data_IF_999350224961
#
_entry.id   IF_999350224961
#
_cell.length_a   1.000
_cell.length_b   1.000
_cell.length_c   1.000
_cell.angle_alpha   90.00
_cell.angle_beta   90.00
_cell.angle_gamma   90.00
#
_symmetry.space_group_name_H-M   'P 1'
#
loop_
_entity.id
_entity.type
_entity.pdbx_description
1 polymer ?
#
# COMPACT_ATOMS: atom_id res chain seq x y z
N UNK A 1 40.80 58.29 -1.41
CA UNK A 1 40.77 57.94 -2.68
C UNK A 1 40.56 56.93 -3.49
N UNK A 2 40.10 56.37 -4.30
CA UNK A 2 39.94 55.02 -4.92
C UNK A 2 39.42 53.91 -4.29
N UNK A 3 38.22 52.90 -4.07
CA UNK A 3 37.00 52.75 -5.14
C UNK A 3 36.66 51.57 -6.04
N UNK A 4 35.52 51.35 -5.95
CA UNK A 4 35.08 50.71 -6.95
C UNK A 4 34.95 48.92 -6.13
N UNK A 5 34.44 47.96 -6.74
CA UNK A 5 33.73 47.63 -7.86
C UNK A 5 32.41 46.85 -7.92
N UNK A 6 31.13 46.63 -8.22
CA UNK A 6 30.23 45.65 -8.98
C UNK A 6 29.38 44.77 -8.25
N UNK A 7 28.20 44.38 -8.32
CA UNK A 7 27.22 44.78 -9.54
C UNK A 7 26.23 44.31 -9.53
N UNK A 8 25.00 44.50 -10.19
CA UNK A 8 23.51 44.22 -10.35
C UNK A 8 23.67 42.40 -11.36
N UNK A 9 22.39 41.91 -10.83
CA UNK A 9 21.18 41.25 -11.53
C UNK A 9 20.10 41.06 -10.72
N UNK A 10 19.40 41.45 -11.48
CA UNK A 10 17.67 41.25 -10.36
C UNK A 10 16.55 40.25 -12.09
N UNK A 11 15.32 40.06 -10.83
CA UNK A 11 14.00 40.48 -11.51
C UNK A 11 13.27 39.09 -12.33
N UNK A 12 12.77 37.99 -11.99
CA UNK A 12 11.66 38.02 -13.24
C UNK A 12 11.79 36.83 -13.98
N UNK A 13 10.91 35.88 -14.30
CA UNK A 13 9.58 36.01 -14.61
C UNK A 13 8.74 35.18 -14.31
N UNK A 14 6.99 35.27 -14.64
CA UNK A 14 6.11 33.73 -14.19
C UNK A 14 5.64 33.96 -15.51
N UNK A 15 5.11 32.83 -15.73
CA UNK A 15 4.20 32.57 -17.18
C UNK A 15 3.03 31.65 -16.66
N UNK A 16 1.87 31.82 -17.33
CA UNK A 16 0.66 30.97 -17.13
C UNK A 16 0.24 29.66 -17.78
N UNK A 17 -0.58 29.28 -17.29
CA UNK A 17 -1.04 28.01 -18.41
C UNK A 17 -2.31 28.67 -19.31
N UNK A 18 -2.02 28.88 -20.73
CA UNK A 18 -3.55 28.25 -21.16
C UNK A 18 -3.03 27.93 -22.76
N UNK A 19 -3.69 27.31 -23.87
CA UNK A 19 -4.19 27.19 -24.81
C UNK A 19 -2.68 26.13 -25.67
N UNK A 20 -3.02 25.33 -26.22
CA UNK A 20 -2.96 25.11 -27.76
C UNK A 20 -4.37 24.26 -28.14
N UNK A 21 -4.94 24.84 -29.29
CA UNK A 21 -6.15 24.54 -30.25
C UNK A 21 -5.93 23.45 -31.29
N UNK A 22 -6.75 22.69 -31.19
CA UNK A 22 -7.03 22.28 -32.90
C UNK A 22 -5.87 21.89 -34.36
N UNK A 23 -6.38 21.22 -34.65
CA UNK A 23 -6.15 20.97 -36.26
C UNK A 23 -7.15 19.76 -36.63
N UNK A 24 -8.44 19.13 -36.65
CA UNK A 24 -9.12 18.57 -37.15
C UNK A 24 -9.33 18.83 -38.50
N UNK A 25 -9.21 17.77 -39.91
CA UNK A 25 -9.49 18.44 -41.21
C UNK A 25 -9.99 16.62 -41.91
N UNK A 26 -10.77 16.44 -41.91
CA UNK A 26 -11.64 14.72 -42.43
C UNK A 26 -11.93 15.19 -44.30
N UNK A 27 -10.73 14.56 -44.52
CA UNK A 27 -10.80 14.38 -45.74
C UNK A 27 -10.32 12.99 -46.29
N UNK A 28 -10.19 11.56 -46.97
CA UNK A 28 -11.70 11.87 -47.30
C UNK A 28 -11.44 9.89 -48.42
N UNK A 29 -12.69 9.90 -48.78
CA UNK A 29 -12.98 8.60 -48.89
C UNK A 29 -12.23 7.66 -49.82
N UNK A 30 -11.49 6.46 -49.30
CA UNK A 30 -11.50 5.33 -50.42
C UNK A 30 -12.35 3.86 -49.80
N UNK A 31 -12.91 2.95 -50.83
CA UNK A 31 -13.08 1.71 -50.64
C UNK A 31 -11.64 1.27 -51.05
N UNK A 32 -11.17 -0.30 -50.47
CA UNK A 32 -10.75 -0.76 -50.63
C UNK A 32 -10.23 -2.10 -49.25
N UNK A 33 -9.74 -2.94 -49.81
CA UNK A 33 -9.90 -4.53 -48.74
C UNK A 33 -8.80 -4.79 -48.33
N UNK A 34 -8.06 -4.57 -47.05
CA UNK A 34 -7.45 -5.20 -46.57
C UNK A 34 -7.54 -5.48 -44.53
N UNK A 35 -7.74 -6.25 -43.95
CA UNK A 35 -8.40 -6.22 -42.85
C UNK A 35 -7.23 -5.93 -41.90
N UNK A 36 -8.09 -4.50 -41.10
CA UNK A 36 -7.79 -3.87 -40.18
C UNK A 36 -7.75 -4.66 -38.62
N UNK A 37 -6.88 -5.86 -38.46
CA UNK A 37 -6.96 -6.41 -37.10
C UNK A 37 -7.20 -5.41 -36.17
N UNK A 38 -8.06 -5.30 -35.26
CA UNK A 38 -8.13 -4.21 -34.15
C UNK A 38 -6.74 -4.66 -32.49
N UNK A 39 -5.95 -3.28 -32.81
CA UNK A 39 -4.84 -3.35 -32.11
C UNK A 39 -5.24 -3.66 -30.36
N UNK A 40 -5.46 -4.63 -30.02
CA UNK A 40 -5.85 -5.22 -28.67
C UNK A 40 -4.60 -4.52 -28.17
N UNK A 41 -5.29 -3.10 -27.62
CA UNK A 41 -3.93 -2.37 -26.65
C UNK A 41 -4.43 -3.44 -25.18
N UNK A 42 -3.27 -3.97 -25.32
CA UNK A 42 -3.35 -5.62 -23.75
C UNK A 42 -2.88 -4.26 -22.58
N UNK A 43 -3.93 -3.51 -21.69
CA UNK A 43 -4.16 -2.62 -21.01
C UNK A 43 -3.92 -3.53 -19.46
N UNK A 44 -2.53 -3.95 -18.97
CA UNK A 44 -2.50 -4.10 -17.31
C UNK A 44 -2.75 -6.13 -17.06
N UNK A 45 -1.72 -6.59 -17.10
CA UNK A 45 -2.00 -7.67 -16.74
C UNK A 45 -2.20 -7.22 -14.93
N UNK A 46 -3.89 -7.54 -14.77
CA UNK A 46 -4.50 -8.02 -13.32
C UNK A 46 -3.71 -9.35 -13.12
N UNK A 47 -3.28 -9.73 -11.60
CA UNK A 47 -2.51 -10.80 -11.44
C UNK A 47 -3.50 -11.06 -10.06
N UNK A 48 -3.89 -12.29 -9.88
CA UNK A 48 -4.70 -12.64 -8.12
C UNK A 48 -4.23 -13.23 -7.68
N UNK A 49 -4.03 -13.36 -6.43
CA UNK A 49 -3.62 -13.97 -5.05
C UNK A 49 -3.95 -15.82 -4.75
N UNK A 50 -3.18 -16.46 -5.66
CA UNK A 50 -3.03 -17.54 -5.54
C UNK A 50 -3.54 -18.45 -3.74
N UNK A 51 -3.46 -17.83 -2.60
CA UNK A 51 -3.33 -18.16 -1.49
C UNK A 51 -2.39 -19.29 -0.88
N UNK A 52 -1.29 -18.94 -1.80
CA UNK A 52 -0.16 -19.86 -1.08
C UNK A 52 0.56 -19.34 0.51
N UNK A 53 0.00 -18.31 1.34
CA UNK A 53 0.54 -17.87 2.68
C UNK A 53 1.97 -17.67 2.45
N UNK A 54 3.17 -17.78 1.66
CA UNK A 54 4.75 -17.28 1.64
C UNK A 54 4.45 -15.98 1.88
N UNK A 55 3.86 -15.01 1.72
CA UNK A 55 4.13 -13.35 1.75
C UNK A 55 3.46 -13.25 3.05
N UNK A 56 2.66 -14.28 3.63
CA UNK A 56 1.66 -13.89 4.60
C UNK A 56 2.81 -14.32 6.21
N UNK A 57 3.69 -15.60 5.56
CA UNK A 57 4.00 -15.84 6.39
C UNK A 57 5.64 -15.33 6.78
N UNK A 58 6.14 -14.65 5.58
CA UNK A 58 7.41 -13.79 5.41
C UNK A 58 7.25 -12.23 5.84
N UNK A 59 6.42 -11.89 5.30
CA UNK A 59 5.79 -10.04 5.86
C UNK A 59 4.53 -9.77 6.69
N UNK A 60 3.69 -11.15 6.84
CA UNK A 60 2.57 -10.22 7.59
C UNK A 60 2.72 -9.74 9.36
N UNK A 61 4.17 -9.12 9.82
CA UNK A 61 4.17 -9.19 10.83
C UNK A 61 5.18 -7.84 10.74
N UNK A 62 5.46 -7.00 12.21
CA UNK A 62 6.30 -6.33 12.05
C UNK A 62 5.89 -4.97 10.93
N UNK A 63 4.87 -5.16 11.00
CA UNK A 63 4.36 -3.70 9.78
C UNK A 63 3.95 -2.28 11.52
N UNK A 64 4.08 -1.29 10.36
CA UNK A 64 3.91 -0.13 11.07
C UNK A 64 2.10 0.38 10.64
N UNK A 65 1.32 0.50 11.57
CA UNK A 65 -0.19 0.70 11.44
C UNK A 65 -0.36 2.25 11.00
N UNK A 66 -1.82 2.07 10.85
CA UNK A 66 -2.91 3.72 10.55
C UNK A 66 -3.64 3.75 11.63
N UNK A 67 -4.44 4.74 11.34
CA UNK A 67 -5.11 5.05 12.27
C UNK A 67 -6.86 4.49 11.44
N UNK A 68 -6.69 4.58 10.07
CA UNK A 68 -7.64 4.34 9.69
C UNK A 68 -8.50 2.88 9.67
N UNK A 69 -7.08 2.20 9.96
CA UNK A 69 -7.55 0.31 10.24
C UNK A 69 -8.04 0.65 12.07
N UNK A 70 -7.32 1.07 12.00
CA UNK A 70 -8.14 1.22 13.71
C UNK A 70 -9.76 1.50 13.83
N UNK A 71 -10.34 2.35 13.53
CA UNK A 71 -11.47 2.62 13.16
C UNK A 71 -12.21 1.46 13.26
N UNK A 72 -12.65 0.76 12.34
CA UNK A 72 -13.13 0.02 11.68
C UNK A 72 -13.23 -1.14 12.75
N UNK A 73 -12.10 -1.69 13.31
CA UNK A 73 -11.89 -2.57 14.36
C UNK A 73 -12.42 -2.29 15.73
N UNK A 74 -12.10 -0.63 16.29
CA UNK A 74 -13.34 -0.18 17.17
C UNK A 74 -14.68 -0.42 17.41
N UNK A 75 -15.05 0.05 16.23
CA UNK A 75 -16.60 0.44 16.04
C UNK A 75 -17.23 -1.00 15.90
N UNK A 76 -16.97 -2.40 15.30
CA UNK A 76 -16.98 -3.68 15.24
C UNK A 76 -16.59 -4.29 16.70
N UNK A 77 -16.47 -3.86 17.59
CA UNK A 77 -15.54 -4.33 18.87
C UNK A 77 -14.47 -5.24 18.66
N UNK A 78 -13.81 -5.72 17.59
CA UNK A 78 -12.84 -6.78 17.73
C UNK A 78 -11.83 -6.57 18.72
N UNK A 79 -12.06 -6.82 19.32
CA UNK A 79 -10.92 -6.82 20.69
C UNK A 79 -10.24 -8.53 19.83
N UNK A 80 -10.77 -9.33 19.33
CA UNK A 80 -9.47 -10.37 18.92
C UNK A 80 -8.56 -9.68 18.09
N UNK A 81 -8.96 -8.61 17.29
CA UNK A 81 -7.80 -7.86 16.61
C UNK A 81 -7.18 -6.84 17.20
N UNK A 82 -8.07 -5.96 17.92
CA UNK A 82 -7.11 -4.75 18.48
C UNK A 82 -6.36 -5.51 19.88
N UNK A 83 -5.97 -6.26 20.88
CA UNK A 83 -5.01 -7.21 21.33
C UNK A 83 -3.66 -7.37 20.52
N UNK A 84 -4.30 -7.54 19.67
CA UNK A 84 -2.30 -7.53 18.73
C UNK A 84 -2.14 -6.48 18.38
N UNK A 85 -1.89 -5.12 18.79
CA UNK A 85 -1.54 -3.94 18.60
C UNK A 85 -1.54 -3.22 19.59
N UNK A 86 -0.10 -2.50 19.24
CA UNK A 86 0.11 -1.00 20.34
C UNK A 86 -0.06 -0.21 19.70
N UNK A 87 -0.35 1.24 20.55
CA UNK A 87 -0.66 2.66 20.11
C UNK A 87 0.08 3.20 21.12
N UNK A 88 1.02 3.86 20.91
CA UNK A 88 1.65 5.28 21.29
C UNK A 88 0.70 6.39 21.22
N UNK A 89 0.72 7.15 22.10
CA UNK A 89 0.26 8.79 22.29
C UNK A 89 0.97 9.32 22.16
N UNK A 90 0.60 10.87 21.87
CA UNK A 90 1.81 12.06 21.73
C UNK A 90 2.68 12.57 23.09
N UNK A 91 1.53 12.20 24.26
CA UNK A 91 2.23 12.07 25.46
C UNK A 91 3.28 11.00 26.01
N UNK A 92 3.31 9.91 25.14
CA UNK A 92 4.60 8.96 25.02
C UNK A 92 3.94 7.80 25.84
N UNK A 93 2.65 7.36 26.28
CA UNK A 93 2.12 6.57 26.91
C UNK A 93 1.94 6.00 25.92
N UNK A 94 2.31 4.07 26.31
CA UNK A 94 1.99 3.08 25.43
C UNK A 94 0.85 2.17 25.76
N UNK A 95 -0.27 1.81 24.89
CA UNK A 95 -1.08 1.19 25.05
C UNK A 95 -1.45 0.02 24.15
N UNK A 96 -2.41 -1.12 24.34
CA UNK A 96 -2.69 -2.09 24.08
C UNK A 96 -3.59 -1.21 23.38
N UNK A 97 -4.13 -2.01 21.84
CA UNK A 97 -5.40 -1.48 21.32
C UNK A 97 -6.79 -1.81 21.68
N UNK A 98 -6.73 -3.14 22.88
CA UNK A 98 -7.66 -3.32 22.88
C UNK A 98 -8.25 -2.41 24.46
N UNK A 99 -7.55 -1.16 24.78
CA UNK A 99 -7.31 -0.11 25.60
C UNK A 99 -8.18 0.83 25.22
N UNK A 100 -8.57 0.95 23.84
CA UNK A 100 -8.62 2.39 22.85
C UNK A 100 -9.97 2.69 22.80
N UNK A 101 -10.16 3.82 23.04
CA UNK A 101 -11.65 4.30 22.96
C UNK A 101 -12.00 4.85 21.30
N UNK A 102 -13.03 5.89 20.85
CA UNK A 102 -13.05 6.48 19.84
C UNK A 102 -12.11 7.91 19.90
N UNK A 103 -12.54 8.72 20.97
CA UNK A 103 -11.58 9.58 21.67
C UNK A 103 -10.43 9.90 21.90
N UNK A 104 -9.22 8.38 21.93
CA UNK A 104 -8.40 8.40 22.19
C UNK A 104 -7.57 8.29 20.45
N UNK A 105 -8.25 8.40 19.63
CA UNK A 105 -7.79 8.37 18.07
C UNK A 105 -7.22 9.76 17.99
N UNK A 106 -7.61 10.65 18.30
CA UNK A 106 -6.98 12.00 18.07
C UNK A 106 -5.53 12.29 18.68
N UNK A 107 -4.98 11.27 19.98
CA UNK A 107 -3.49 11.24 20.71
C UNK A 107 -2.72 10.41 20.12
N UNK A 108 -3.20 9.78 19.10
CA UNK A 108 -1.86 8.74 18.29
C UNK A 108 -1.31 9.08 17.61
N UNK A 109 0.50 8.98 18.01
CA UNK A 109 1.41 9.12 17.76
C UNK A 109 2.40 7.93 16.57
N UNK A 110 1.91 6.62 17.05
CA UNK A 110 2.44 5.74 16.21
C UNK A 110 1.48 4.02 16.67
N UNK A 111 1.31 3.62 15.70
CA UNK A 111 0.73 1.93 16.33
C UNK A 111 1.38 1.12 15.49
N UNK A 112 1.58 -0.26 15.59
CA UNK A 112 2.62 -1.18 15.29
C UNK A 112 1.77 -2.71 15.08
N UNK A 113 1.90 -3.15 14.20
CA UNK A 113 1.25 -4.50 14.31
C UNK A 113 2.33 -5.50 14.23
N UNK A 114 2.55 -7.04 14.69
CA UNK A 114 1.72 -7.11 15.86
C UNK A 114 2.17 -8.06 16.49
N UNK A 115 1.60 -8.01 17.59
CA UNK A 115 1.98 -8.57 19.27
C UNK A 115 1.27 -9.21 19.78
N UNK A 116 1.80 -10.18 20.94
CA UNK A 116 1.41 -10.94 21.82
C UNK A 116 0.46 -9.76 23.07
N UNK A 117 -0.26 -10.41 23.49
CA UNK A 117 -0.97 -9.25 24.75
C UNK A 117 0.12 -8.87 26.21
N UNK A 118 1.41 -9.10 25.96
CA UNK A 118 2.12 -8.90 26.77
C UNK A 118 2.72 -7.84 26.00
N UNK A 119 2.38 -7.22 24.93
CA UNK A 119 3.18 -6.37 24.10
C UNK A 119 4.38 -6.37 23.73
N UNK A 120 4.80 -7.98 23.44
CA UNK A 120 5.92 -8.25 22.46
C UNK A 120 5.89 -8.53 20.82
N UNK A 121 6.49 -7.93 20.28
CA UNK A 121 6.60 -7.97 18.71
C UNK A 121 6.45 -9.63 18.47
N UNK A 122 5.48 -10.35 17.46
CA UNK A 122 5.21 -11.41 16.84
C UNK A 122 6.39 -11.49 15.64
N UNK A 123 6.87 -12.60 15.65
CA UNK A 123 7.37 -12.88 14.50
C UNK A 123 6.79 -13.77 13.19
N UNK A 124 5.23 -13.53 13.37
CA UNK A 124 4.52 -13.98 12.56
C UNK A 124 3.40 -13.37 12.66
N UNK A 125 2.34 -13.47 11.56
CA UNK A 125 0.75 -12.77 11.70
C UNK A 125 -0.11 -13.85 12.50
N UNK A 126 -0.99 -13.06 13.63
CA UNK A 126 -1.62 -13.96 14.59
C UNK A 126 -2.98 -14.46 13.69
N UNK A 127 -3.41 -13.80 12.38
CA UNK A 127 -4.67 -14.17 11.94
C UNK A 127 -4.40 -15.05 10.35
N UNK A 128 -3.09 -15.22 10.44
CA UNK A 128 -2.73 -16.39 9.02
C UNK A 128 -2.90 -17.72 9.81
N UNK A 129 -3.53 -18.72 9.04
CA UNK A 129 -3.97 -19.89 9.23
C UNK A 129 -3.84 -21.02 7.61
N UNK A 130 -3.48 -21.96 8.05
CA UNK A 130 -3.03 -22.74 6.73
C UNK A 130 -4.11 -23.77 6.73
N UNK A 131 -5.32 -24.17 5.90
CA UNK A 131 -5.67 -25.29 5.62
C UNK A 131 -4.85 -26.61 5.32
N UNK A 132 -5.86 -27.52 5.44
CA UNK A 132 -5.24 -28.99 5.26
C UNK A 132 -5.00 -29.20 3.82
N UNK A 133 -5.56 -28.53 2.77
CA UNK A 133 -5.50 -28.58 1.35
C UNK A 133 -4.23 -27.65 0.68
N UNK A 134 -3.37 -27.29 1.84
CA UNK A 134 -2.01 -26.25 1.47
C UNK A 134 -2.33 -24.64 1.39
N UNK A 135 -3.78 -24.53 0.91
CA UNK A 135 -3.85 -22.88 0.89
C UNK A 135 -4.11 -22.71 2.13
N UNK A 136 -3.88 -20.89 2.20
CA UNK A 136 -3.91 -20.30 3.49
C UNK A 136 -5.11 -18.92 3.29
N UNK A 137 -4.79 -18.71 4.63
CA UNK A 137 -6.32 -18.02 4.43
C UNK A 137 -5.76 -16.73 6.11
N UNK A 138 -6.76 -15.62 5.90
CA UNK A 138 -6.41 -14.29 6.68
C UNK A 138 -7.94 -14.67 7.46
N UNK A 139 -7.79 -14.51 8.68
CA UNK A 139 -9.05 -15.15 9.84
C UNK A 139 -9.78 -13.04 10.40
N UNK A 140 -8.94 -12.18 9.45
CA UNK A 140 -9.26 -11.16 9.65
C UNK A 140 -9.84 -10.66 7.71
N UNK A 141 -10.29 -11.37 6.92
CA UNK A 141 -10.05 -11.15 5.88
C UNK A 141 -10.21 -9.78 5.27
N UNK A 142 -11.46 -9.58 5.52
CA UNK A 142 -12.16 -8.18 5.37
C UNK A 142 -12.07 -7.14 6.05
N UNK A 143 -11.67 -7.28 7.10
CA UNK A 143 -10.80 -6.09 8.24
C UNK A 143 -9.32 -6.08 7.72
N UNK A 144 -8.74 -6.42 7.25
CA UNK A 144 -7.05 -6.50 6.88
C UNK A 144 -6.54 -4.88 6.89
N UNK A 145 -5.58 -4.93 7.54
CA UNK A 145 -5.37 -3.55 7.71
C UNK A 145 -4.44 -2.97 6.13
N UNK A 146 -4.63 -1.83 5.81
CA UNK A 146 -4.78 -1.19 4.50
C UNK A 146 -3.09 -1.77 3.85
N UNK A 147 -1.93 -1.80 5.12
CA UNK A 147 -0.98 -2.05 4.62
C UNK A 147 -0.43 -3.73 3.91
N UNK A 148 -2.05 -4.58 4.43
CA UNK A 148 -2.13 -6.20 4.25
C UNK A 148 -3.37 -6.07 2.82
N UNK A 149 -3.70 -4.92 2.49
CA UNK A 149 -4.66 -4.81 1.59
C UNK A 149 -4.57 -4.47 0.08
N UNK A 150 -3.16 -3.22 0.24
CA UNK A 150 -2.10 -2.79 -1.05
C UNK A 150 -1.26 -3.04 -0.85
N UNK A 151 -0.90 -4.30 -0.19
CA UNK A 151 0.54 -5.48 -0.71
C UNK A 151 0.09 -6.07 -1.88
N UNK A 152 0.77 -5.40 -2.66
CA UNK A 152 1.03 -6.42 -4.19
C UNK A 152 2.13 -6.87 -4.16
N UNK A 153 2.74 -7.49 -4.06
CA UNK A 153 4.09 -8.21 -3.95
C UNK A 153 5.01 -8.51 -5.39
N UNK A 154 3.95 -8.64 -6.16
CA UNK A 154 4.08 -8.61 -7.83
C UNK A 154 5.01 -6.98 -8.17
N UNK A 155 4.19 -5.97 -7.45
CA UNK A 155 4.46 -4.83 -7.95
C UNK A 155 5.58 -4.17 -6.78
N UNK A 156 5.95 -4.80 -5.95
CA UNK A 156 6.65 -4.36 -5.17
C UNK A 156 8.56 -4.76 -5.54
N UNK A 157 9.35 -3.93 -5.39
CA UNK A 157 10.77 -3.57 -6.04
C UNK A 157 11.64 -3.67 -5.51
N UNK A 158 11.32 -4.06 -4.03
CA UNK A 158 12.25 -4.73 -2.65
C UNK A 158 12.99 -6.14 -3.36
N UNK A 159 14.60 -5.88 -3.72
CA UNK A 159 15.45 -6.86 -4.47
C UNK A 159 15.29 -8.20 -3.18
N UNK A 160 15.22 -8.03 -2.16
CA UNK A 160 15.18 -8.80 -1.44
C UNK A 160 14.85 -10.43 -1.38
N UNK A 161 13.80 -10.80 -2.40
CA UNK A 161 13.41 -12.07 -3.17
C UNK A 161 12.23 -11.49 -3.84
N UNK A 162 12.76 -11.55 -5.19
CA UNK A 162 11.41 -11.92 -6.34
C UNK A 162 10.24 -11.20 -6.26
N UNK A 163 10.32 -10.02 -6.89
CA UNK A 163 9.56 -9.14 -7.46
C UNK A 163 8.85 -9.65 -8.45
N UNK A 164 7.30 -9.28 -9.05
CA UNK A 164 6.47 -9.68 -10.28
C UNK A 164 5.78 -11.13 -9.49
N UNK A 165 6.21 -11.17 -7.72
CA UNK A 165 5.59 -12.40 -6.85
C UNK A 165 4.49 -13.37 -7.93
N UNK A 166 5.16 -14.31 -8.28
CA UNK A 166 4.45 -15.53 -8.54
C UNK A 166 4.70 -16.06 -7.33
N UNK A 167 3.84 -17.15 -6.67
CA UNK A 167 3.54 -17.68 -5.52
C UNK A 167 2.94 -19.46 -6.08
N UNK A 168 3.09 -20.11 -7.20
CA UNK A 168 2.88 -19.90 -8.43
C UNK A 168 3.28 -21.02 -9.67
N UNK A 169 4.25 -21.45 -9.56
CA UNK A 169 5.35 -20.83 -11.07
C UNK A 169 6.48 -21.47 -10.56
N UNK A 170 7.05 -22.81 -9.76
CA UNK A 170 7.90 -23.37 -10.07
C UNK A 170 9.08 -23.45 -9.23
N UNK A 171 9.71 -22.19 -8.83
CA UNK A 171 10.48 -22.22 -8.48
C UNK A 171 10.85 -21.44 -7.44
N UNK A 172 10.89 -21.97 -5.70
CA UNK A 172 11.91 -21.82 -4.88
C UNK A 172 13.10 -22.75 -5.28
N UNK A 173 14.64 -22.79 -5.23
CA UNK A 173 15.38 -23.66 -5.00
C UNK A 173 15.49 -24.15 -4.40
#
# INVERSE_FOLDING_TARGET
>A
MIGKTTGERGEREKISCHEKRERILFRGLSRDACGSVPVVMITSTEQDCLQCGRCCERWGWGQKGIVEDIIPWIIQNRQDILQHVSVWFTDGQRVSGSALTRDDLARIARIRYWQDPDGKELRRCPFFWRSDDGRSWCRIHDLKPRVCREFTPWNWKNLEYYGNCPACRDKAP
#
